data_IF_794374630757
#
_entry.id   IF_794374630757
#
_cell.length_a   1.000
_cell.length_b   1.000
_cell.length_c   1.000
_cell.angle_alpha   90.00
_cell.angle_beta   90.00
_cell.angle_gamma   90.00
#
_symmetry.space_group_name_H-M   'P 1'
#
loop_
_entity.id
_entity.type
_entity.pdbx_description
1 polymer ?
#
# COMPACT_ATOMS: atom_id res chain seq x y z
N UNK A 1 18.40 -0.40 -0.79
CA UNK A 1 17.08 -1.09 -0.58
C UNK A 1 16.95 -1.55 0.51
N UNK A 2 15.62 -1.25 1.63
CA UNK A 2 15.39 -2.15 2.46
C UNK A 2 14.98 -3.54 2.35
N UNK A 3 15.30 -4.69 2.85
CA UNK A 3 14.65 -6.15 2.51
C UNK A 3 13.38 -6.22 3.22
N UNK A 4 13.29 -5.66 3.81
CA UNK A 4 11.98 -5.65 4.19
C UNK A 4 10.48 -4.98 3.98
N UNK A 5 11.20 -3.83 3.17
CA UNK A 5 9.96 -3.03 2.21
C UNK A 5 10.24 -4.04 1.28
N UNK A 6 11.10 -4.30 0.39
CA UNK A 6 11.19 -5.72 -0.53
C UNK A 6 10.03 -6.83 -0.43
N UNK A 7 10.10 -7.25 0.76
CA UNK A 7 8.80 -7.83 0.75
C UNK A 7 7.69 -7.58 1.38
N UNK A 8 7.63 -6.70 1.70
CA UNK A 8 6.21 -5.82 1.78
C UNK A 8 5.88 -5.85 0.28
N UNK A 9 6.28 -5.85 -0.41
CA UNK A 9 6.03 -5.21 -1.97
C UNK A 9 5.74 -6.59 -2.61
N UNK A 10 6.41 -7.74 -2.60
CA UNK A 10 6.56 -8.89 -2.47
C UNK A 10 4.77 -10.04 -1.85
N UNK A 11 4.61 -9.54 -0.87
CA UNK A 11 2.82 -9.79 -0.59
C UNK A 11 2.23 -8.86 -1.27
N UNK A 12 2.32 -7.86 -1.80
CA UNK A 12 1.40 -6.94 -2.39
C UNK A 12 0.83 -7.80 -3.11
N UNK A 13 1.67 -8.37 -4.26
CA UNK A 13 2.17 -8.67 -5.59
C UNK A 13 1.71 -9.98 -5.79
N UNK A 14 1.45 -10.66 -4.79
CA UNK A 14 0.22 -11.84 -3.99
C UNK A 14 -0.47 -12.00 -3.60
N UNK A 15 -1.14 -10.39 -4.02
CA UNK A 15 -2.89 -10.52 -3.70
C UNK A 15 -3.01 -10.12 -2.23
N UNK A 16 -2.32 -10.19 -1.44
CA UNK A 16 -2.32 -9.80 0.42
C UNK A 16 -2.60 -8.53 0.55
N UNK A 17 -3.96 -8.27 1.30
CA UNK A 17 -3.91 -7.02 1.80
C UNK A 17 -2.89 -6.20 2.30
N UNK A 18 -2.87 -5.04 1.83
CA UNK A 18 -2.39 -3.98 2.90
C UNK A 18 -1.72 -4.17 4.37
N UNK A 19 -3.07 -4.47 5.27
CA UNK A 19 -2.93 -4.64 6.00
C UNK A 19 -2.13 -5.81 6.61
N UNK A 20 -2.26 -7.25 6.05
CA UNK A 20 -2.12 -8.37 6.28
C UNK A 20 -0.48 -8.36 5.64
N UNK A 21 0.13 -7.78 4.87
CA UNK A 21 1.54 -7.63 4.26
C UNK A 21 2.36 -6.97 5.03
N UNK A 22 1.49 -6.06 6.01
CA UNK A 22 2.41 -4.96 6.55
C UNK A 22 2.92 -5.72 7.84
N UNK A 23 1.57 -6.80 8.30
CA UNK A 23 1.47 -7.40 10.17
C UNK A 23 2.34 -8.19 9.75
N UNK A 24 2.44 -9.48 8.47
CA UNK A 24 3.71 -10.51 8.77
C UNK A 24 4.88 -9.76 8.86
N UNK A 25 5.37 -8.63 7.87
CA UNK A 25 6.92 -8.21 7.76
C UNK A 25 7.43 -7.52 8.96
N UNK A 26 5.94 -6.59 9.88
CA UNK A 26 6.56 -6.40 11.08
C UNK A 26 6.33 -7.10 12.00
N UNK A 27 5.49 -8.24 12.48
CA UNK A 27 5.97 -9.40 13.12
C UNK A 27 7.46 -9.99 12.88
N UNK A 28 7.80 -10.45 11.63
CA UNK A 28 9.44 -10.85 11.28
C UNK A 28 10.19 -9.81 11.58
N UNK A 29 10.24 -8.95 11.83
CA UNK A 29 11.04 -7.43 12.31
C UNK A 29 10.92 -7.19 13.85
N UNK A 30 10.03 -7.46 14.43
CA UNK A 30 10.01 -7.64 15.71
C UNK A 30 10.27 -9.08 16.46
N UNK A 31 10.08 -9.96 15.82
CA UNK A 31 10.82 -11.27 16.42
C UNK A 31 12.68 -11.26 16.01
N UNK A 32 12.89 -10.39 15.13
CA UNK A 32 14.45 -10.05 14.84
C UNK A 32 14.83 -8.94 15.95
N UNK A 33 14.38 -7.99 16.18
CA UNK A 33 14.66 -6.77 17.02
C UNK A 33 15.42 -5.93 16.56
N UNK A 34 14.88 -5.78 15.44
CA UNK A 34 15.54 -4.98 14.45
C UNK A 34 14.13 -3.36 14.02
N UNK A 35 14.25 -2.54 15.49
CA UNK A 35 12.86 -2.13 15.06
C UNK A 35 13.34 -1.07 14.05
N UNK A 36 14.59 -0.28 13.60
CA UNK A 36 15.24 0.73 12.73
C UNK A 36 13.84 0.41 11.05
N UNK A 37 14.34 -1.01 11.09
CA UNK A 37 13.30 -1.52 9.57
C UNK A 37 11.56 -1.21 9.98
N UNK A 38 11.75 -1.25 11.25
CA UNK A 38 10.21 -1.05 11.02
C UNK A 38 9.03 0.36 10.86
N UNK A 39 10.44 0.89 10.62
CA UNK A 39 10.18 2.60 10.27
C UNK A 39 9.95 2.77 8.85
N UNK A 40 11.17 2.08 8.20
CA UNK A 40 10.79 2.20 7.23
C UNK A 40 9.78 1.21 6.25
N UNK A 41 9.82 0.60 6.99
CA UNK A 41 8.10 -0.75 6.30
C UNK A 41 7.09 0.38 6.18
N UNK A 42 6.30 0.98 7.63
CA UNK A 42 5.25 1.55 7.83
C UNK A 42 5.39 2.79 6.89
N UNK A 43 6.37 3.57 6.78
CA UNK A 43 6.25 4.63 6.09
C UNK A 43 6.40 4.41 4.32
N UNK A 44 6.63 3.32 4.23
CA UNK A 44 6.08 2.31 2.85
C UNK A 44 4.67 1.98 2.71
N UNK A 45 4.09 1.54 3.85
CA UNK A 45 2.87 1.11 3.55
C UNK A 45 1.89 2.28 4.12
N UNK A 46 2.07 3.07 4.76
CA UNK A 46 1.61 4.29 4.89
C UNK A 46 1.17 4.98 3.60
N UNK A 47 2.17 5.20 2.64
CA UNK A 47 2.55 5.78 0.98
C UNK A 47 1.62 4.83 -0.11
N UNK A 48 1.75 3.48 0.30
CA UNK A 48 1.54 2.91 -0.88
C UNK A 48 -0.83 2.54 -0.69
N UNK A 49 -0.66 2.89 0.81
CA UNK A 49 -2.35 2.98 0.71
C UNK A 49 -2.73 4.87 0.47
N UNK A 50 -1.97 5.77 0.49
CA UNK A 50 -2.19 6.88 0.20
C UNK A 50 -2.51 6.94 -0.97
N UNK A 51 -1.27 5.94 -1.69
CA UNK A 51 -1.74 6.01 -3.54
C UNK A 51 -2.54 5.34 -3.57
N UNK A 52 -3.31 4.47 -3.40
CA UNK A 52 -4.15 3.42 -3.41
C UNK A 52 -5.53 4.32 -3.15
N UNK A 53 -5.63 5.29 -2.51
CA UNK A 53 -6.62 6.19 -2.26
C UNK A 53 -6.65 7.56 -2.95
N UNK A 54 -5.54 8.00 -3.55
CA UNK A 54 -5.13 8.96 -4.97
C UNK A 54 -6.31 7.65 -6.19
N UNK A 55 -5.92 6.63 -6.18
CA UNK A 55 -6.06 6.23 -7.59
C UNK A 55 -7.43 5.92 -7.85
N UNK A 56 -8.12 5.60 -6.74
CA UNK A 56 -9.42 5.38 -6.31
C UNK A 56 -10.23 6.43 -6.67
N UNK A 57 -9.79 8.08 -6.08
CA UNK A 57 -10.33 8.93 -6.09
C UNK A 57 -10.29 9.20 -7.49
N UNK A 58 -9.40 9.30 -7.94
CA UNK A 58 -9.66 9.87 -9.78
C UNK A 58 -10.44 8.76 -10.54
N UNK A 59 -10.77 7.59 -10.20
CA UNK A 59 -11.36 6.19 -10.71
C UNK A 59 -12.76 7.05 -10.68
N UNK A 60 -12.76 7.14 -9.30
CA UNK A 60 -14.68 8.40 -9.07
C UNK A 60 -14.90 9.45 -9.94
N UNK A 61 -13.56 10.46 -10.17
CA UNK A 61 -13.59 11.61 -10.82
C UNK A 61 -13.95 11.44 -11.94
N UNK A 62 -13.37 10.67 -13.06
CA UNK A 62 -13.39 9.92 -14.08
C UNK A 62 -14.95 9.26 -14.64
N UNK A 63 -15.39 8.68 -13.64
CA UNK A 63 -16.56 8.53 -14.12
C UNK A 63 -18.06 9.18 -13.86
N UNK A 64 -18.18 10.05 -13.03
CA UNK A 64 -18.51 11.29 -13.27
C UNK A 64 -18.86 12.16 -14.30
N UNK A 65 -17.31 12.58 -14.94
CA UNK A 65 -17.07 13.15 -15.86
C UNK A 65 -17.28 12.13 -17.20
N UNK A 66 -17.62 11.22 -17.73
CA UNK A 66 -18.29 10.45 -18.56
C UNK A 66 -19.86 10.60 -18.36
N UNK A 67 -20.45 9.93 -17.25
CA UNK A 67 -21.41 10.28 -17.09
C UNK A 67 -22.38 11.28 -17.75
N UNK A 68 -21.62 12.52 -16.72
CA UNK A 68 -22.19 14.06 -17.63
C UNK A 68 -21.69 14.21 -19.15
N UNK A 69 -20.57 13.82 -19.65
CA UNK A 69 -20.26 13.90 -21.07
C UNK A 69 -21.60 13.06 -21.89
N UNK A 70 -21.81 11.85 -21.68
CA UNK A 70 -23.14 11.16 -22.28
C UNK A 70 -24.55 11.98 -21.71
N UNK A 71 -24.47 12.75 -20.97
CA UNK A 71 -25.58 13.34 -21.02
C UNK A 71 -26.20 14.34 -21.43
N UNK A 72 -25.22 15.26 -22.14
CA UNK A 72 -25.26 16.53 -22.76
C UNK A 72 -25.29 15.97 -24.77
#
# INVERSE_FOLDING_TARGET
MNQFVEQYKQFRKLDYSESSSFSIVASSIAMRGDHEDLVKVHDYYTNDLIQEWDNQMIEVEEYDNEQLASAI
#
